data_IF_646995822767
#
_entry.id   IF_646995822767
#
_cell.length_a   1.000
_cell.length_b   1.000
_cell.length_c   1.000
_cell.angle_alpha   90.00
_cell.angle_beta   90.00
_cell.angle_gamma   90.00
#
_symmetry.space_group_name_H-M   'P 1'
#
loop_
_entity.id
_entity.type
_entity.pdbx_description
1 polymer ?
#
# COMPACT_ATOMS: atom_id res chain seq x y z
N UNK A 1 -4.02 17.72 -38.94
CA UNK A 1 -2.72 18.58 -38.94
C UNK A 1 -2.87 19.90 -38.04
N UNK A 2 -2.73 19.93 -36.72
CA UNK A 2 -2.91 20.93 -35.67
C UNK A 2 -1.35 20.78 -35.46
N UNK A 3 -0.41 21.35 -35.40
CA UNK A 3 0.93 21.29 -34.55
C UNK A 3 0.71 22.27 -33.61
N UNK A 4 0.31 21.74 -32.22
CA UNK A 4 0.28 22.70 -31.32
C UNK A 4 1.36 23.35 -31.07
N UNK A 5 2.21 24.60 -31.59
CA UNK A 5 3.14 25.22 -31.29
C UNK A 5 3.05 25.73 -29.78
N UNK A 6 3.27 24.32 -29.02
CA UNK A 6 3.99 24.76 -27.80
C UNK A 6 5.17 25.23 -27.71
N UNK A 7 5.71 26.51 -27.36
CA UNK A 7 7.05 26.98 -27.11
C UNK A 7 7.90 26.48 -26.92
N UNK A 8 8.73 26.08 -27.52
CA UNK A 8 10.14 25.77 -26.97
C UNK A 8 10.83 25.71 -25.69
N UNK A 9 10.43 24.63 -24.98
CA UNK A 9 10.39 25.09 -23.64
C UNK A 9 12.21 24.73 -23.37
N UNK A 10 13.11 25.75 -23.39
CA UNK A 10 14.60 25.90 -22.96
C UNK A 10 14.74 24.96 -22.08
N UNK A 11 14.81 23.70 -22.56
CA UNK A 11 15.67 22.60 -21.54
C UNK A 11 16.32 23.00 -21.21
N UNK A 12 16.99 22.76 -20.16
CA UNK A 12 18.09 22.46 -19.67
C UNK A 12 18.99 21.56 -19.96
N UNK A 13 19.48 21.79 -21.02
CA UNK A 13 20.43 20.36 -22.28
C UNK A 13 21.65 20.30 -21.44
N UNK A 14 21.99 21.15 -21.06
CA UNK A 14 23.26 20.90 -20.18
C UNK A 14 23.75 20.75 -19.00
N UNK A 15 22.37 20.30 -18.21
CA UNK A 15 22.03 20.15 -17.04
C UNK A 15 21.87 18.45 -16.90
N UNK A 16 20.67 18.08 -18.27
CA UNK A 16 20.41 16.83 -18.82
C UNK A 16 21.71 15.98 -19.82
N UNK A 17 22.32 16.49 -20.43
CA UNK A 17 23.27 16.36 -21.05
C UNK A 17 23.82 15.66 -19.82
N UNK A 18 24.74 16.36 -18.60
CA UNK A 18 25.70 15.99 -17.71
C UNK A 18 25.07 14.51 -16.88
N UNK A 19 23.62 15.13 -16.47
CA UNK A 19 22.94 13.65 -15.88
C UNK A 19 23.14 12.81 -16.45
N UNK A 20 22.85 12.03 -17.99
CA UNK A 20 23.01 11.24 -18.67
C UNK A 20 24.18 10.72 -18.96
N UNK A 21 25.57 11.55 -19.19
CA UNK A 21 26.72 11.21 -18.58
C UNK A 21 27.00 10.65 -17.18
N UNK A 22 26.68 11.16 -16.43
CA UNK A 22 26.56 10.47 -15.16
C UNK A 22 26.19 8.72 -14.76
N UNK A 23 24.88 8.58 -15.63
CA UNK A 23 24.05 7.43 -15.59
C UNK A 23 25.33 6.50 -16.28
N UNK A 24 25.48 7.16 -17.94
CA UNK A 24 26.45 6.16 -18.58
C UNK A 24 27.28 5.69 -17.70
N UNK A 25 28.35 6.30 -17.13
CA UNK A 25 29.32 6.10 -16.05
C UNK A 25 28.91 5.35 -15.21
N UNK A 26 27.80 5.06 -14.43
CA UNK A 26 27.07 4.44 -13.21
C UNK A 26 26.90 3.06 -13.79
N UNK A 27 26.67 2.69 -15.08
CA UNK A 27 26.40 1.53 -15.46
C UNK A 27 27.03 0.30 -15.18
N UNK A 28 28.75 0.01 -15.27
CA UNK A 28 29.10 -1.14 -14.66
C UNK A 28 28.71 -1.00 -13.14
N UNK A 29 28.93 -0.20 -12.51
CA UNK A 29 28.61 -0.10 -11.07
C UNK A 29 26.78 -0.59 -10.64
N UNK A 30 26.29 0.21 -11.26
CA UNK A 30 24.74 -0.36 -11.18
C UNK A 30 24.63 -2.14 -11.74
N UNK A 31 25.30 -2.64 -12.38
CA UNK A 31 25.28 -4.20 -12.45
C UNK A 31 26.02 -4.57 -11.65
N UNK A 32 26.82 -4.01 -11.20
CA UNK A 32 28.20 -4.84 -9.34
C UNK A 32 27.16 -4.91 -8.51
N UNK A 33 25.90 -3.64 -8.17
CA UNK A 33 25.12 -3.26 -7.00
C UNK A 33 23.80 -4.59 -7.63
N UNK A 34 23.42 -4.82 -8.42
CA UNK A 34 22.55 -5.97 -8.72
C UNK A 34 22.99 -7.41 -8.92
N UNK A 35 24.41 -7.44 -9.37
CA UNK A 35 25.06 -8.93 -9.22
C UNK A 35 25.28 -8.96 -7.44
N UNK A 36 25.60 -7.99 -6.70
CA UNK A 36 25.69 -7.66 -5.15
C UNK A 36 24.40 -8.10 -4.17
N UNK A 37 23.74 -7.54 -4.87
CA UNK A 37 22.05 -7.65 -4.11
C UNK A 37 21.35 -8.76 -4.20
N UNK A 38 21.92 -9.32 -5.23
CA UNK A 38 21.66 -10.72 -5.74
C UNK A 38 21.70 -12.01 -4.78
N UNK A 39 22.70 -11.81 -3.93
CA UNK A 39 23.11 -12.79 -2.31
C UNK A 39 21.70 -12.54 -1.75
N UNK A 40 21.22 -11.88 -1.38
CA UNK A 40 20.14 -11.83 -0.61
C UNK A 40 19.11 -12.11 -1.32
N UNK A 41 18.75 -11.78 -2.49
CA UNK A 41 17.31 -11.67 -3.06
C UNK A 41 17.49 -12.09 -4.41
N UNK A 42 17.45 -13.06 -5.36
CA UNK A 42 17.41 -14.00 -6.51
C UNK A 42 17.13 -12.68 -7.88
N UNK A 43 15.97 -12.40 -7.27
CA UNK A 43 14.73 -11.62 -8.13
C UNK A 43 15.77 -10.14 -8.78
N UNK A 44 16.71 -9.84 -7.88
CA UNK A 44 17.88 -8.93 -8.75
C UNK A 44 18.48 -9.26 -10.00
N UNK A 45 19.18 -10.37 -9.82
CA UNK A 45 19.80 -10.70 -11.20
C UNK A 45 18.84 -11.15 -12.22
N UNK A 46 17.59 -11.10 -11.95
CA UNK A 46 16.79 -11.25 -13.01
C UNK A 46 16.02 -10.95 -13.99
N UNK A 47 15.51 -10.47 -15.23
CA UNK A 47 15.24 -9.64 -16.48
C UNK A 47 15.90 -8.42 -15.87
N UNK A 48 17.19 -8.45 -16.02
CA UNK A 48 18.13 -7.03 -16.16
C UNK A 48 18.32 -6.39 -17.70
N UNK A 49 18.00 -7.58 -18.55
CA UNK A 49 17.96 -6.91 -19.98
C UNK A 49 16.87 -5.49 -19.91
N UNK A 50 15.84 -5.98 -19.18
CA UNK A 50 14.52 -5.22 -19.24
C UNK A 50 15.05 -3.73 -18.57
N UNK A 51 15.73 -3.79 -17.61
CA UNK A 51 16.55 -2.79 -16.48
C UNK A 51 17.08 -1.57 -17.73
N UNK A 52 17.59 -2.10 -19.08
CA UNK A 52 18.37 -1.63 -20.20
C UNK A 52 17.54 -1.35 -21.33
N UNK A 53 16.13 -1.32 -21.51
CA UNK A 53 14.89 -1.73 -22.40
C UNK A 53 14.96 -2.41 -23.42
N UNK A 54 15.54 -3.72 -22.83
CA UNK A 54 15.33 -4.94 -23.98
C UNK A 54 14.18 -5.53 -23.53
N UNK A 55 13.17 -5.67 -24.29
CA UNK A 55 12.22 -6.65 -23.52
C UNK A 55 11.73 -7.64 -24.78
N UNK A 56 11.20 -8.48 -24.23
CA UNK A 56 11.26 -9.81 -25.15
C UNK A 56 9.63 -9.87 -26.04
N UNK A 57 9.66 -10.81 -26.84
CA UNK A 57 8.73 -10.61 -28.23
C UNK A 57 6.99 -10.16 -28.10
N UNK A 58 6.49 -10.99 -26.51
CA UNK A 58 5.13 -10.93 -26.07
C UNK A 58 4.55 -9.40 -26.12
N UNK A 59 3.81 -8.82 -27.07
CA UNK A 59 2.90 -7.68 -27.38
C UNK A 59 1.64 -7.55 -26.51
N UNK A 60 1.55 -6.62 -25.86
CA UNK A 60 0.04 -6.50 -25.59
C UNK A 60 -0.77 -6.01 -26.98
N UNK A 61 -2.10 -6.49 -26.72
CA UNK A 61 -3.32 -6.39 -28.31
C UNK A 61 -3.16 -5.14 -28.34
N UNK A 62 -2.99 -4.30 -27.76
CA UNK A 62 -3.93 -2.94 -27.77
C UNK A 62 -2.42 -1.87 -26.92
N UNK A 63 -2.68 -0.47 -27.10
CA UNK A 63 -2.00 0.23 -26.72
C UNK A 63 -2.65 0.10 -25.28
N UNK A 64 -1.23 0.41 -23.95
CA UNK A 64 -1.53 0.32 -22.94
C UNK A 64 -1.69 1.37 -21.80
N UNK A 65 -2.16 2.18 -20.97
CA UNK A 65 -2.04 2.43 -20.37
C UNK A 65 -0.89 2.16 -19.07
N UNK A 66 0.28 3.31 -18.82
CA UNK A 66 1.22 2.74 -18.38
C UNK A 66 1.22 3.24 -16.99
N UNK A 67 1.13 2.90 -15.32
CA UNK A 67 1.60 2.69 -14.50
C UNK A 67 2.67 2.11 -13.59
N UNK A 68 3.31 3.30 -13.39
CA UNK A 68 4.78 3.17 -12.59
C UNK A 68 4.64 2.46 -11.07
N UNK A 69 4.56 1.74 -10.67
CA UNK A 69 4.81 1.66 -9.14
C UNK A 69 5.97 1.01 -8.37
N UNK A 70 7.25 1.69 -7.81
CA UNK A 70 8.56 1.24 -7.94
C UNK A 70 8.57 0.03 -6.66
N UNK A 71 7.58 0.13 -5.86
CA UNK A 71 7.69 -0.75 -4.01
C UNK A 71 6.28 -1.16 -3.99
N UNK A 72 6.27 -2.39 -3.29
CA UNK A 72 5.09 -3.45 -2.51
C UNK A 72 3.93 -2.28 -3.14
N UNK A 73 4.39 -1.26 -1.26
CA UNK A 73 3.24 -0.32 -1.14
C UNK A 73 2.92 0.67 -1.97
N UNK A 74 4.07 1.15 -3.14
CA UNK A 74 3.19 1.34 -4.55
C UNK A 74 2.30 0.49 -5.18
N UNK A 75 2.36 -0.54 -5.21
CA UNK A 75 1.78 -1.80 -6.34
C UNK A 75 0.27 -1.83 -5.68
N UNK A 76 0.62 -2.17 -4.39
CA UNK A 76 -1.12 -2.20 -3.52
C UNK A 76 -1.77 -0.82 -3.30
N UNK A 77 -1.78 0.67 -3.59
CA UNK A 77 -2.34 1.38 -3.32
C UNK A 77 -2.40 2.12 -5.09
N UNK A 78 -1.72 1.42 -6.29
CA UNK A 78 -2.44 1.34 -7.30
C UNK A 78 -3.41 0.31 -7.89
N UNK A 79 -3.95 -0.58 -6.81
CA UNK A 79 -4.83 -1.79 -7.28
C UNK A 79 -6.06 -1.27 -7.45
N UNK A 80 -7.01 -0.72 -6.60
CA UNK A 80 -8.06 0.16 -6.81
C UNK A 80 -8.61 0.92 -8.29
N UNK A 81 -7.25 1.25 -8.77
CA UNK A 81 -7.35 2.31 -10.07
C UNK A 81 -6.66 1.24 -11.04
N UNK A 82 -5.79 0.29 -10.99
CA UNK A 82 -6.03 -1.20 -11.68
C UNK A 82 -7.04 -1.70 -12.03
N UNK A 83 -7.64 -2.26 -11.27
CA UNK A 83 -8.84 -3.12 -11.30
C UNK A 83 -9.83 -2.52 -11.89
N UNK A 84 -10.33 -1.00 -11.42
CA UNK A 84 -10.79 -0.11 -12.33
C UNK A 84 -10.52 0.07 -14.19
N UNK A 85 -9.29 -0.31 -14.04
CA UNK A 85 -9.10 0.22 -16.03
C UNK A 85 -8.97 -1.33 -16.65
N UNK A 86 -8.68 -2.37 -16.25
CA UNK A 86 -9.10 -3.75 -16.14
C UNK A 86 -10.28 -4.09 -16.40
N UNK A 87 -10.97 -3.55 -15.56
CA UNK A 87 -12.59 -4.03 -15.83
C UNK A 87 -13.15 -3.18 -16.83
N UNK A 88 -12.94 -1.65 -16.65
CA UNK A 88 -13.18 -0.90 -18.26
C UNK A 88 -12.55 -1.38 -19.68
N UNK A 89 -11.85 -2.25 -19.71
CA UNK A 89 -11.30 -3.25 -20.79
C UNK A 89 -9.76 -2.31 -21.02
N UNK A 90 -9.26 -1.45 -20.70
CA UNK A 90 -8.18 -1.10 -20.60
C UNK A 90 -6.90 -1.80 -20.53
N UNK A 91 -6.11 -2.07 -21.07
CA UNK A 91 -4.77 -2.83 -20.88
C UNK A 91 -4.00 -2.00 -20.17
N UNK A 92 -2.96 -2.64 -19.20
CA UNK A 92 -2.22 -2.18 -18.22
C UNK A 92 -0.90 -2.39 -18.48
N UNK A 93 0.09 -1.62 -18.65
CA UNK A 93 1.34 -1.97 -18.63
C UNK A 93 1.67 -1.26 -16.98
N UNK A 94 2.12 -2.53 -16.53
CA UNK A 94 2.60 -2.21 -15.07
C UNK A 94 4.10 -2.32 -14.84
N UNK A 95 4.74 -1.30 -14.48
CA UNK A 95 6.57 -1.38 -14.69
C UNK A 95 6.77 -1.05 -12.84
N UNK A 96 7.74 -1.77 -12.63
CA UNK A 96 8.94 -2.19 -11.10
C UNK A 96 10.19 -1.61 -11.40
N UNK A 97 10.93 -1.22 -10.03
CA UNK A 97 11.95 -1.26 -9.97
C UNK A 97 12.82 -1.91 -9.03
N UNK A 98 11.68 -2.78 -8.04
CA UNK A 98 12.07 -3.76 -6.79
C UNK A 98 11.78 -5.14 -7.08
N UNK A 99 12.33 -6.33 -7.04
CA UNK A 99 11.84 -7.38 -6.90
C UNK A 99 10.87 -7.80 -6.03
N UNK A 100 10.77 -7.19 -5.08
CA UNK A 100 9.10 -6.88 -4.41
C UNK A 100 8.20 -6.59 -4.72
N UNK A 101 8.48 -5.56 -5.30
CA UNK A 101 7.03 -4.78 -5.95
C UNK A 101 7.02 -5.90 -7.15
N UNK A 102 7.35 -6.56 -8.22
CA UNK A 102 7.14 -7.12 -9.17
C UNK A 102 6.72 -8.24 -8.74
N UNK A 103 7.23 -9.29 -7.57
CA UNK A 103 6.37 -10.08 -7.18
C UNK A 103 4.80 -9.98 -6.65
N UNK A 104 4.68 -8.83 -5.61
CA UNK A 104 3.36 -8.24 -5.09
C UNK A 104 2.14 -8.26 -6.51
N UNK A 105 3.27 -7.70 -7.63
CA UNK A 105 2.33 -7.13 -9.01
C UNK A 105 1.99 -8.62 -9.41
N UNK A 106 2.78 -9.44 -9.73
CA UNK A 106 2.69 -10.95 -9.69
C UNK A 106 1.43 -11.40 -9.43
N UNK A 107 1.52 -11.27 -8.06
CA UNK A 107 0.43 -12.07 -6.83
C UNK A 107 -0.56 -11.56 -7.26
N UNK A 108 -1.31 -10.35 -6.77
CA UNK A 108 -2.37 -9.81 -7.77
C UNK A 108 -3.17 -9.86 -8.59
N UNK A 109 -2.35 -10.08 -9.57
CA UNK A 109 -2.47 -9.49 -11.31
C UNK A 109 -2.30 -10.92 -11.80
N UNK A 110 -2.49 -12.04 -11.15
CA UNK A 110 -1.54 -13.44 -11.81
C UNK A 110 -3.31 -13.31 -13.52
N UNK A 111 -4.16 -12.85 -12.84
CA UNK A 111 -5.58 -13.27 -13.80
C UNK A 111 -5.48 -12.84 -15.17
N UNK A 112 -5.30 -11.85 -14.78
CA UNK A 112 -4.92 -10.31 -16.16
C UNK A 112 -3.78 -10.54 -16.70
N UNK A 113 -2.40 -10.70 -15.88
CA UNK A 113 -1.31 -11.22 -16.95
C UNK A 113 -1.37 -12.48 -17.76
N UNK A 114 -2.02 -14.02 -17.40
CA UNK A 114 -2.14 -14.84 -18.30
C UNK A 114 -3.39 -14.14 -19.50
N UNK A 115 -4.25 -13.78 -18.89
CA UNK A 115 -5.03 -13.47 -20.43
C UNK A 115 -4.33 -12.10 -21.05
N UNK A 116 -3.80 -11.55 -21.08
CA UNK A 116 -2.70 -10.78 -21.26
C UNK A 116 -3.49 -9.60 -21.56
N UNK A 117 -4.25 -9.16 -20.80
CA UNK A 117 -4.42 -7.95 -20.32
C UNK A 117 -3.78 -6.83 -19.37
N UNK A 118 -2.79 -7.52 -18.69
CA UNK A 118 -1.82 -6.95 -17.75
C UNK A 118 -0.66 -7.31 -18.42
N UNK A 119 0.54 -6.11 -18.79
CA UNK A 119 1.71 -6.96 -18.71
C UNK A 119 3.17 -6.24 -17.73
N UNK A 120 3.64 -7.30 -16.59
CA UNK A 120 4.24 -6.45 -16.45
C UNK A 120 5.94 -6.63 -16.65
N UNK A 121 6.93 -5.39 -16.34
CA UNK A 121 7.96 -5.57 -16.73
C UNK A 121 8.92 -4.59 -15.63
N UNK A 122 9.93 -4.44 -15.85
CA UNK A 122 10.98 -3.54 -14.85
C UNK A 122 11.15 -2.34 -15.92
N UNK A 123 11.28 -1.08 -15.19
CA UNK A 123 11.17 0.15 -15.90
C UNK A 123 12.41 0.43 -16.11
N UNK A 124 13.14 0.39 -17.30
CA UNK A 124 14.57 0.87 -17.62
C UNK A 124 14.92 2.02 -16.65
N UNK A 125 16.69 1.61 -16.41
CA UNK A 125 17.09 3.26 -15.88
C UNK A 125 16.61 4.36 -16.78
N UNK A 126 16.93 5.61 -16.70
CA UNK A 126 16.71 6.64 -17.18
C UNK A 126 18.24 6.90 -18.13
N UNK A 127 18.10 6.38 -19.04
CA UNK A 127 19.30 6.24 -20.10
C UNK A 127 18.43 6.51 -21.45
N UNK A 128 18.72 7.62 -22.13
CA UNK A 128 17.85 8.28 -23.49
C UNK A 128 17.69 6.95 -24.28
N UNK A 129 18.59 6.15 -24.76
CA UNK A 129 18.35 5.11 -25.78
C UNK A 129 17.30 3.70 -24.48
N UNK A 130 17.14 3.63 -23.90
CA UNK A 130 16.68 2.73 -22.74
C UNK A 130 15.38 3.37 -22.67
N UNK A 131 15.08 4.32 -22.40
CA UNK A 131 13.72 5.32 -22.43
C UNK A 131 13.03 5.18 -24.16
N UNK A 132 13.77 5.37 -25.11
CA UNK A 132 13.52 5.34 -26.29
C UNK A 132 13.02 4.04 -26.89
N UNK A 133 13.94 2.92 -26.71
CA UNK A 133 13.27 1.15 -26.23
C UNK A 133 12.00 0.93 -26.40
N UNK A 134 12.14 1.55 -24.38
CA UNK A 134 10.64 1.39 -24.08
C UNK A 134 9.28 1.76 -24.50
N UNK A 135 9.47 3.46 -24.77
CA UNK A 135 8.55 4.06 -25.64
C UNK A 135 8.17 3.51 -26.92
N UNK A 136 9.05 3.34 -27.40
CA UNK A 136 8.45 2.63 -29.21
C UNK A 136 7.75 1.09 -28.87
N UNK A 137 8.61 0.24 -27.82
CA UNK A 137 8.05 -0.97 -27.75
C UNK A 137 6.09 -1.14 -26.64
N UNK A 138 6.51 -0.35 -26.47
CA UNK A 138 5.18 -0.35 -25.63
C UNK A 138 3.91 1.09 -25.88
N UNK A 139 4.21 1.68 -26.26
CA UNK A 139 3.76 2.88 -26.86
C UNK A 139 2.18 2.85 -26.15
N UNK A 140 3.10 3.45 -24.71
CA UNK A 140 1.96 3.74 -23.86
C UNK A 140 0.35 4.94 -24.35
N UNK A 141 -0.78 5.01 -24.34
CA UNK A 141 -1.19 6.29 -24.47
C UNK A 141 -1.37 7.08 -23.61
N UNK A 142 -0.81 6.72 -22.27
CA UNK A 142 -0.51 7.57 -21.13
C UNK A 142 0.32 7.55 -20.06
N UNK A 143 0.77 8.03 -19.37
CA UNK A 143 2.30 6.86 -18.21
C UNK A 143 1.39 7.95 -16.95
N UNK A 144 1.13 7.36 -15.59
CA UNK A 144 1.05 7.33 -14.55
C UNK A 144 1.88 7.18 -13.57
N UNK A 145 2.92 7.68 -12.76
CA UNK A 145 4.06 7.85 -12.21
C UNK A 145 3.69 8.52 -10.86
N UNK A 146 3.97 7.09 -10.11
CA UNK A 146 3.56 7.17 -8.64
C UNK A 146 4.33 8.58 -7.57
N UNK A 147 3.94 8.83 -6.41
CA UNK A 147 4.39 9.46 -5.14
C UNK A 147 5.77 10.69 -6.07
N UNK A 148 6.65 10.29 -5.99
CA UNK A 148 7.57 11.27 -6.39
C UNK A 148 8.64 10.89 -7.61
N UNK A 149 7.92 9.85 -7.88
CA UNK A 149 9.33 8.91 -9.70
C UNK A 149 9.47 10.03 -10.71
N UNK A 150 9.75 11.48 -10.34
CA UNK A 150 10.15 12.17 -11.50
C UNK A 150 11.56 12.27 -11.83
N UNK A 151 11.16 11.06 -13.15
CA UNK A 151 12.38 11.06 -13.94
C UNK A 151 12.64 11.81 -15.24
N UNK A 152 13.93 12.67 -15.30
CA UNK A 152 14.09 13.67 -16.22
C UNK A 152 14.44 12.91 -17.53
N UNK A 153 14.64 11.95 -18.20
CA UNK A 153 14.48 11.48 -19.37
C UNK A 153 13.33 11.10 -19.70
N UNK A 154 12.84 10.08 -18.94
CA UNK A 154 11.23 9.91 -19.03
C UNK A 154 10.05 11.10 -19.35
N UNK A 155 10.37 11.78 -18.53
CA UNK A 155 9.12 13.18 -18.27
C UNK A 155 9.65 13.98 -19.77
N UNK A 156 10.71 14.34 -19.79
CA UNK A 156 11.48 15.10 -20.90
C UNK A 156 10.84 14.12 -22.52
N UNK A 157 11.24 13.85 -22.29
CA UNK A 157 10.83 12.15 -23.70
C UNK A 157 9.71 12.07 -23.76
N UNK A 158 8.79 11.95 -22.96
CA UNK A 158 7.07 11.58 -23.17
C UNK A 158 6.76 12.81 -23.22
N UNK A 159 6.81 14.34 -22.77
CA UNK A 159 6.67 15.46 -22.92
C UNK A 159 6.86 15.96 -24.71
N UNK A 160 8.20 15.25 -25.72
CA UNK A 160 8.81 16.12 -26.75
C UNK A 160 7.66 15.01 -27.36
N UNK A 161 7.21 13.86 -26.99
CA UNK A 161 6.29 12.79 -27.90
C UNK A 161 5.03 13.22 -27.95
N UNK A 162 4.38 13.81 -27.20
CA UNK A 162 3.15 14.38 -26.87
C UNK A 162 2.23 13.10 -26.07
N UNK A 163 3.36 12.22 -25.46
CA UNK A 163 2.87 11.20 -24.52
C UNK A 163 2.22 12.03 -23.72
N UNK A 164 0.76 11.88 -23.00
CA UNK A 164 0.43 12.30 -21.48
C UNK A 164 1.02 11.45 -20.34
N UNK A 165 1.69 12.21 -19.45
CA UNK A 165 2.41 11.51 -18.18
C UNK A 165 2.03 12.85 -17.05
N UNK A 166 1.28 11.62 -16.51
CA UNK A 166 0.61 12.91 -14.84
C UNK A 166 1.73 11.64 -13.47
N UNK A 167 1.66 12.48 -12.62
CA UNK A 167 1.95 12.35 -11.53
C UNK A 167 0.95 11.81 -10.54
N UNK A 168 0.71 10.75 -10.17
CA UNK A 168 -0.18 10.53 -9.27
C UNK A 168 0.11 10.01 -7.68
N UNK A 169 -1.23 10.14 -6.70
CA UNK A 169 -0.92 10.56 -5.64
C UNK A 169 0.89 10.86 -5.20
N UNK A 170 0.56 12.12 -5.74
CA UNK A 170 1.77 12.85 -6.18
C UNK A 170 1.98 14.12 -3.94
N UNK A 171 3.35 13.50 -4.00
CA UNK A 171 3.80 14.28 -2.68
C UNK A 171 4.77 15.14 -2.44
N UNK A 172 4.82 16.14 -2.43
CA UNK A 172 6.13 16.82 -2.14
C UNK A 172 6.58 17.42 -0.92
N UNK A 173 7.33 16.90 -0.12
CA UNK A 173 7.92 17.12 0.94
C UNK A 173 8.82 18.50 1.17
N UNK A 174 8.75 19.31 2.21
CA UNK A 174 9.26 20.62 2.26
C UNK A 174 10.93 20.09 1.91
N UNK A 175 11.23 19.47 2.42
CA UNK A 175 12.63 19.05 1.96
C UNK A 175 13.00 18.94 0.19
N UNK A 176 12.77 18.20 -0.01
CA UNK A 176 12.16 17.95 -1.28
C UNK A 176 12.12 19.19 -2.58
N UNK A 177 11.19 20.12 -2.37
CA UNK A 177 10.43 20.98 -2.44
C UNK A 177 11.89 21.88 -2.53
N UNK A 178 12.28 22.44 -1.27
CA UNK A 178 14.50 23.19 -1.05
C UNK A 178 14.88 22.80 -2.72
N UNK A 179 15.23 21.37 -2.03
CA UNK A 179 16.17 20.92 -3.33
C UNK A 179 15.62 21.19 -4.79
N UNK A 180 14.27 20.98 -4.96
CA UNK A 180 14.06 21.22 -6.38
C UNK A 180 14.14 22.46 -6.91
N UNK A 181 13.51 23.57 -5.82
CA UNK A 181 14.09 25.18 -5.68
C UNK A 181 15.27 25.55 -6.53
N UNK A 182 16.67 24.61 -5.50
CA UNK A 182 17.66 24.88 -5.68
C UNK A 182 18.52 24.77 -7.09
N UNK A 183 18.13 23.94 -7.82
CA UNK A 183 18.00 23.63 -9.50
C UNK A 183 17.03 25.00 -10.30
N UNK A 184 17.03 25.87 -9.38
CA UNK A 184 16.36 27.07 -10.28
C UNK A 184 15.24 26.21 -11.81
N UNK A 185 15.69 27.17 -12.81
CA UNK A 185 14.78 26.91 -13.84
C UNK A 185 14.75 25.46 -14.37
N UNK A 186 15.59 25.01 -14.06
CA UNK A 186 16.10 22.91 -14.67
C UNK A 186 14.94 22.21 -13.90
N UNK A 187 14.91 22.60 -12.12
CA UNK A 187 13.69 21.77 -11.37
C UNK A 187 12.63 22.09 -11.89
N UNK A 188 12.36 23.42 -11.95
CA UNK A 188 10.80 23.72 -12.64
C UNK A 188 10.30 23.36 -13.60
N UNK A 189 11.03 23.32 -14.92
CA UNK A 189 10.83 22.29 -15.94
C UNK A 189 10.39 21.28 -16.20
N UNK A 190 11.70 20.33 -15.22
CA UNK A 190 11.18 18.83 -14.79
C UNK A 190 9.03 18.58 -14.41
N UNK A 191 8.81 19.33 -13.26
CA UNK A 191 7.48 19.37 -12.87
C UNK A 191 6.25 20.29 -13.95
N UNK A 192 6.65 21.25 -14.43
CA UNK A 192 5.87 22.10 -15.85
C UNK A 192 5.78 20.43 -16.93
N UNK A 193 6.62 19.61 -17.15
CA UNK A 193 6.59 19.12 -18.56
C UNK A 193 5.66 18.00 -18.21
N UNK A 194 5.35 17.65 -16.82
CA UNK A 194 4.07 16.61 -16.52
C UNK A 194 2.72 17.41 -16.97
N UNK A 195 2.04 16.24 -18.08
CA UNK A 195 0.67 17.33 -18.53
C UNK A 195 -0.20 17.20 -17.00
N UNK A 196 -0.49 16.40 -16.11
CA UNK A 196 -1.25 16.73 -14.83
C UNK A 196 -0.42 16.54 -13.77
N UNK A 197 -0.65 17.22 -12.59
CA UNK A 197 -0.26 16.48 -10.69
C UNK A 197 -1.12 16.36 -10.34
N UNK A 198 -1.68 14.89 -9.99
CA UNK A 198 -2.74 14.88 -8.91
C UNK A 198 -1.96 14.48 -7.62
N UNK A 199 -2.49 15.52 -6.45
CA UNK A 199 -1.36 15.80 -5.03
C UNK A 199 -2.40 14.72 -3.92
N UNK A 200 -1.33 14.48 -3.03
CA UNK A 200 -2.20 14.04 -2.10
C UNK A 200 -2.98 15.24 -0.99
N UNK A 201 -2.49 16.31 -0.96
CA UNK A 201 -3.20 17.10 -0.28
C UNK A 201 -2.61 18.52 -0.64
N UNK A 202 -3.39 19.77 -0.21
CA UNK A 202 -3.52 20.89 -0.34
C UNK A 202 -1.83 21.64 -0.06
N UNK A 203 -1.47 20.63 0.81
CA UNK A 203 0.01 21.13 0.79
C UNK A 203 0.81 21.22 -0.23
N UNK A 204 0.68 19.74 -0.78
CA UNK A 204 1.33 19.41 -1.94
C UNK A 204 1.49 20.15 -3.03
N UNK A 205 0.04 20.34 -3.26
CA UNK A 205 -0.54 20.60 -4.34
C UNK A 205 -0.19 22.29 -4.25
N UNK A 206 -0.02 23.34 -3.32
CA UNK A 206 0.94 24.20 -3.31
C UNK A 206 2.10 24.29 -3.51
N UNK A 207 3.30 23.22 -3.06
CA UNK A 207 4.30 23.18 -3.36
C UNK A 207 4.26 23.02 -4.84
N UNK A 208 3.39 22.11 -5.60
CA UNK A 208 3.78 22.48 -7.23
C UNK A 208 3.63 23.24 -7.82
N UNK A 209 2.20 23.58 -7.40
CA UNK A 209 2.16 25.50 -8.33
C UNK A 209 3.12 26.40 -7.90
N UNK A 210 3.87 26.07 -6.93
CA UNK A 210 4.95 27.08 -6.64
C UNK A 210 6.10 26.87 -7.58
N UNK A 211 6.38 25.66 -8.18
CA UNK A 211 7.44 25.26 -9.25
C UNK A 211 6.85 25.55 -10.55
N UNK A 212 5.48 26.04 -10.68
CA UNK A 212 4.77 26.83 -11.92
C UNK A 212 4.15 25.93 -12.61
N UNK A 213 3.85 24.43 -12.14
CA UNK A 213 2.92 23.65 -12.47
C UNK A 213 1.34 24.29 -12.69
N UNK A 214 0.97 24.56 -13.56
CA UNK A 214 -0.38 24.89 -14.03
C UNK A 214 -1.54 23.77 -13.30
N UNK A 215 -1.37 22.87 -14.08
CA UNK A 215 -2.60 21.66 -14.08
C UNK A 215 -2.19 20.54 -12.79
N UNK A 216 -2.70 21.10 -11.73
CA UNK A 216 -2.43 20.27 -10.38
C UNK A 216 -3.76 20.21 -9.74
N UNK A 217 -4.45 18.81 -9.01
CA UNK A 217 -5.69 18.75 -8.98
C UNK A 217 -5.25 17.68 -7.14
N UNK A 218 -5.89 18.19 -6.09
CA UNK A 218 -5.87 17.49 -5.15
C UNK A 218 -7.09 16.59 -5.13
N UNK A 219 -6.55 15.01 -5.39
CA UNK A 219 -7.58 14.02 -5.32
C UNK A 219 -7.44 12.80 -4.19
N UNK A 220 -7.09 13.56 -2.66
CA UNK A 220 -6.48 12.59 -2.13
C UNK A 220 -5.58 11.55 -2.12
N UNK A 221 -5.34 10.92 -1.16
CA UNK A 221 -4.13 9.72 -0.79
C UNK A 221 -4.71 8.31 -1.12
N UNK A 222 -4.04 7.88 -2.56
CA UNK A 222 -4.40 6.58 -3.04
C UNK A 222 -4.43 5.49 -1.99
N UNK A 223 -3.51 5.40 -0.67
CA UNK A 223 -3.26 4.41 -0.10
C UNK A 223 -4.83 4.21 0.73
N UNK A 224 -5.77 4.91 1.09
CA UNK A 224 -7.17 5.68 1.78
C UNK A 224 -8.19 4.51 0.70
N UNK A 225 -7.52 4.64 -0.52
CA UNK A 225 -8.48 3.36 -2.00
C UNK A 225 -8.30 2.04 -1.61
N UNK A 226 -9.12 1.56 -0.56
CA UNK A 226 -9.08 0.43 -0.54
C UNK A 226 -10.28 -0.17 -0.96
N UNK A 227 -9.58 -1.26 -2.00
CA UNK A 227 -10.20 -2.32 -3.33
C UNK A 227 -11.77 -2.89 -2.23
N UNK A 228 -12.60 -3.14 -2.54
CA UNK A 228 -13.91 -3.42 -2.30
C UNK A 228 -13.72 -4.94 -2.43
N UNK A 229 -13.88 -5.47 -1.46
CA UNK A 229 -14.02 -6.99 -0.70
C UNK A 229 -15.43 -7.37 -0.33
N UNK A 230 -16.03 -7.51 -1.25
CA UNK A 230 -17.82 -8.14 -0.80
C UNK A 230 -17.54 -9.28 0.02
N UNK A 231 -16.88 -10.12 -0.27
CA UNK A 231 -16.67 -11.55 0.66
C UNK A 231 -16.09 -11.23 2.09
N UNK A 232 -15.46 -11.01 2.03
CA UNK A 232 -15.04 -10.84 3.38
C UNK A 232 -15.36 -9.61 4.61
N UNK A 233 -16.67 -8.68 3.57
CA UNK A 233 -17.03 -7.95 4.04
C UNK A 233 -18.96 -8.39 4.65
N UNK A 234 -19.37 -9.45 3.92
CA UNK A 234 -20.24 -9.92 4.17
C UNK A 234 -19.93 -11.41 5.55
N UNK A 235 -18.66 -11.75 5.36
CA UNK A 235 -18.04 -12.55 6.44
C UNK A 235 -18.01 -12.10 7.47
N UNK A 236 -17.64 -10.95 7.90
CA UNK A 236 -17.26 -10.00 8.93
C UNK A 236 -19.13 -9.60 9.40
N UNK A 237 -19.38 -9.24 8.42
CA UNK A 237 -21.19 -9.15 8.91
C UNK A 237 -22.17 -9.94 9.80
N UNK A 238 -21.74 -11.32 8.94
CA UNK A 238 -22.52 -12.52 9.35
C UNK A 238 -21.68 -12.80 11.04
N UNK A 239 -20.82 -12.64 11.09
CA UNK A 239 -19.70 -12.91 12.52
C UNK A 239 -20.06 -11.81 13.30
N UNK A 240 -20.32 -10.76 12.97
CA UNK A 240 -21.05 -9.70 13.74
C UNK A 240 -22.51 -10.00 14.14
N UNK A 241 -22.89 -10.17 13.21
CA UNK A 241 -24.86 -10.49 13.79
C UNK A 241 -24.48 -11.85 14.71
N UNK A 242 -24.11 -12.86 14.82
CA UNK A 242 -23.52 -13.64 15.85
C UNK A 242 -23.06 -13.09 16.97
N UNK A 243 -22.41 -12.47 17.16
CA UNK A 243 -21.98 -11.64 18.34
C UNK A 243 -23.65 -10.42 18.69
N UNK A 244 -23.79 -9.96 17.97
CA UNK A 244 -25.05 -9.34 18.41
C UNK A 244 -25.72 -10.07 18.90
N UNK A 245 -26.40 -11.07 18.46
CA UNK A 245 -27.72 -11.64 18.60
C UNK A 245 -27.12 -12.82 20.37
N UNK A 246 -26.14 -12.64 20.63
CA UNK A 246 -25.66 -13.10 22.18
C UNK A 246 -25.32 -11.68 22.77
N UNK A 247 -25.93 -10.59 22.92
CA UNK A 247 -25.45 -8.85 23.26
C UNK A 247 -24.04 -8.81 23.69
N UNK A 248 -23.06 -9.25 22.84
CA UNK A 248 -21.89 -8.92 23.10
C UNK A 248 -21.31 -7.93 22.35
N UNK A 249 -20.22 -7.61 22.89
CA UNK A 249 -19.39 -6.16 22.30
C UNK A 249 -18.34 -7.09 21.50
N UNK A 250 -17.49 -6.71 20.57
CA UNK A 250 -16.81 -7.31 19.76
C UNK A 250 -15.58 -6.87 19.92
N UNK A 251 -14.63 -6.49 20.16
CA UNK A 251 -12.80 -5.86 20.19
C UNK A 251 -11.69 -6.76 19.65
N UNK A 252 -10.87 -6.12 18.37
CA UNK A 252 -10.35 -6.52 17.17
C UNK A 252 -8.97 -5.83 18.02
N UNK A 253 -8.06 -7.03 18.29
CA UNK A 253 -6.61 -6.85 19.04
C UNK A 253 -6.10 -6.84 17.31
N UNK A 254 -5.34 -5.84 16.06
CA UNK A 254 -5.48 -6.34 14.83
C UNK A 254 -4.35 -6.26 14.33
N UNK A 255 -3.56 -6.83 14.16
CA UNK A 255 -2.16 -6.86 13.56
C UNK A 255 -1.29 -7.12 14.99
N UNK A 256 -1.06 -7.99 16.18
CA UNK A 256 -0.59 -7.21 17.17
C UNK A 256 1.04 -8.20 16.94
N UNK A 257 1.99 -7.31 17.80
CA UNK A 257 3.09 -7.84 17.96
C UNK A 257 4.03 -8.30 18.78
N UNK A 258 5.40 -8.79 19.14
CA UNK A 258 5.69 -9.60 20.47
C UNK A 258 5.61 -8.77 21.50
N UNK A 259 4.96 -9.26 22.49
CA UNK A 259 5.41 -8.36 23.68
C UNK A 259 3.60 -7.97 23.77
N UNK A 260 3.14 -7.17 22.99
CA UNK A 260 1.74 -6.54 23.10
C UNK A 260 0.69 -7.19 23.36
N UNK A 261 0.76 -8.95 22.77
CA UNK A 261 -0.75 -9.39 23.16
C UNK A 261 -0.61 -9.98 24.74
N UNK A 262 0.49 -10.06 25.57
CA UNK A 262 0.58 -10.19 26.93
C UNK A 262 -0.12 -9.29 27.31
N UNK A 263 0.34 -8.00 27.48
CA UNK A 263 -0.37 -6.47 27.70
C UNK A 263 -1.61 -6.84 27.48
N UNK A 264 -2.17 -6.90 26.47
CA UNK A 264 -3.59 -7.06 25.80
C UNK A 264 -4.46 -7.69 26.71
N UNK A 265 -4.01 -9.17 26.91
CA UNK A 265 -4.57 -10.45 27.78
C UNK A 265 -4.83 -9.94 29.08
N UNK A 266 -4.15 -9.16 29.72
CA UNK A 266 -3.89 -9.08 31.22
C UNK A 266 -4.86 -7.76 31.12
N UNK A 267 -5.13 -6.82 30.33
CA UNK A 267 -6.40 -6.07 30.13
C UNK A 267 -7.33 -6.54 30.11
N UNK A 268 -7.51 -7.43 29.21
CA UNK A 268 -8.99 -7.84 28.69
C UNK A 268 -9.32 -8.89 30.41
N UNK A 269 -8.47 -9.30 30.61
CA UNK A 269 -8.59 -10.58 31.83
C UNK A 269 -9.28 -9.32 32.79
N UNK A 270 -8.46 -8.36 33.33
CA UNK A 270 -8.98 -7.61 34.36
C UNK A 270 -10.53 -7.24 34.00
N UNK A 271 -10.67 -6.66 32.43
CA UNK A 271 -12.08 -5.78 32.17
C UNK A 271 -13.35 -6.99 32.27
N UNK A 272 -12.84 -8.47 32.59
CA UNK A 272 -13.69 -8.96 32.44
C UNK A 272 -14.14 -9.68 33.65
N UNK A 273 -13.15 -9.72 34.48
CA UNK A 273 -13.13 -9.60 36.62
C UNK A 273 -13.33 -8.64 36.94
N UNK A 274 -13.38 -7.62 36.72
CA UNK A 274 -13.85 -6.36 37.18
C UNK A 274 -15.19 -5.95 37.23
N UNK A 275 -15.26 -6.19 36.26
CA UNK A 275 -16.68 -5.52 35.66
C UNK A 275 -18.04 -6.35 35.90
N UNK A 276 -19.23 -6.40 36.13
CA UNK A 276 -19.97 -7.14 35.78
C UNK A 276 -21.06 -7.51 34.78
N UNK A 277 -20.27 -8.31 34.06
CA UNK A 277 -21.37 -8.01 32.63
C UNK A 277 -22.26 -9.43 32.60
N UNK A 278 -23.65 -8.75 32.04
CA UNK A 278 -24.69 -9.67 31.72
C UNK A 278 -24.30 -10.71 30.20
N UNK A 279 -23.64 -9.89 29.75
CA UNK A 279 -22.94 -10.15 28.24
C UNK A 279 -21.46 -10.34 28.03
N UNK A 280 -20.23 -10.83 28.42
CA UNK A 280 -19.35 -10.43 28.69
C UNK A 280 -18.77 -10.16 26.62
N UNK A 281 -17.76 -9.45 26.73
CA UNK A 281 -16.95 -8.88 25.31
C UNK A 281 -16.80 -10.04 24.49
N UNK A 282 -16.15 -10.18 23.62
CA UNK A 282 -15.21 -11.04 22.97
C UNK A 282 -14.43 -10.20 22.16
N UNK A 283 -12.86 -10.90 22.32
CA UNK A 283 -11.34 -10.36 22.22
C UNK A 283 -11.31 -11.10 20.62
N UNK A 284 -11.10 -10.62 19.54
CA UNK A 284 -10.66 -11.09 18.52
C UNK A 284 -9.09 -10.70 18.20
N UNK A 285 -7.92 -11.47 18.60
CA UNK A 285 -6.74 -11.11 18.48
C UNK A 285 -6.06 -12.03 17.23
N UNK A 286 -5.62 -10.91 16.71
CA UNK A 286 -5.02 -11.20 15.45
C UNK A 286 -3.56 -11.31 15.13
N UNK A 287 -2.95 -11.61 15.63
CA UNK A 287 -1.27 -11.63 15.24
C UNK A 287 -0.66 -11.20 14.09
N UNK A 288 0.18 -10.15 14.13
CA UNK A 288 0.96 -9.33 12.44
C UNK A 288 1.33 -10.49 11.37
N UNK A 289 2.19 -11.50 11.90
CA UNK A 289 2.93 -12.85 11.85
C UNK A 289 2.68 -13.70 11.92
N UNK A 290 2.98 -14.42 10.84
CA UNK A 290 1.75 -16.46 10.72
C UNK A 290 2.35 -16.87 11.56
N UNK A 291 4.11 -17.13 11.64
CA UNK A 291 4.79 -17.58 12.48
C UNK A 291 4.65 -17.58 13.94
N UNK A 292 3.96 -16.67 14.29
CA UNK A 292 3.64 -16.75 15.61
C UNK A 292 2.22 -17.37 16.35
N UNK A 293 1.56 -17.77 15.28
CA UNK A 293 -0.18 -17.77 15.38
C UNK A 293 -0.10 -19.18 17.09
N UNK A 294 0.99 -20.28 16.45
CA UNK A 294 1.21 -20.56 17.84
C UNK A 294 1.43 -20.62 19.39
N UNK A 295 2.90 -19.34 19.39
CA UNK A 295 3.09 -18.92 20.22
C UNK A 295 2.11 -18.01 21.05
N UNK A 296 1.21 -17.11 20.08
CA UNK A 296 0.14 -16.62 20.74
C UNK A 296 -0.61 -17.29 21.39
N UNK A 297 -1.52 -18.60 20.89
CA UNK A 297 -2.50 -19.36 21.10
C UNK A 297 -1.76 -19.94 22.78
N UNK A 298 -0.45 -20.24 22.59
CA UNK A 298 -0.13 -20.64 24.31
C UNK A 298 0.23 -19.45 25.07
N UNK A 299 0.07 -18.37 24.67
CA UNK A 299 -0.12 -17.27 25.56
C UNK A 299 -1.43 -16.39 26.00
N UNK A 300 -2.47 -17.06 25.64
CA UNK A 300 -3.78 -17.23 25.31
C UNK A 300 -4.27 -18.00 26.25
N UNK A 301 -3.79 -19.38 26.30
CA UNK A 301 -4.14 -20.46 26.97
C UNK A 301 -3.75 -20.40 28.52
N UNK A 302 -2.62 -19.97 28.53
CA UNK A 302 -1.35 -19.77 29.59
C UNK A 302 -2.52 -18.62 30.87
N UNK A 303 -2.87 -17.51 30.22
CA UNK A 303 -3.43 -16.35 30.73
C UNK A 303 -4.87 -17.06 31.44
N UNK A 304 -5.47 -18.27 31.01
CA UNK A 304 -6.47 -18.72 31.49
C UNK A 304 -8.19 -18.27 30.45
N UNK A 305 -7.83 -17.70 29.36
CA UNK A 305 -9.40 -17.33 29.10
C UNK A 305 -9.72 -18.37 28.37
N UNK A 306 -10.85 -18.45 28.49
CA UNK A 306 -11.65 -19.48 27.16
C UNK A 306 -11.26 -19.09 25.54
N UNK A 307 -10.78 -19.91 24.56
CA UNK A 307 -10.71 -19.17 23.41
C UNK A 307 -10.62 -20.50 22.38
N UNK A 308 -10.57 -20.18 21.32
CA UNK A 308 -10.69 -21.00 20.03
C UNK A 308 -10.06 -20.11 18.88
N UNK A 309 -9.47 -21.18 18.03
CA UNK A 309 -8.54 -20.57 16.88
C UNK A 309 -9.67 -20.56 15.81
N UNK A 310 -9.26 -19.59 15.13
CA UNK A 310 -10.16 -19.52 13.62
C UNK A 310 -9.73 -20.68 12.61
N UNK A 311 -8.68 -21.34 12.60
CA UNK A 311 -8.40 -21.99 11.78
C UNK A 311 -9.04 -23.42 11.94
N UNK A 312 -9.51 -23.53 12.81
CA UNK A 312 -10.01 -25.16 13.86
C UNK A 312 -11.43 -24.87 13.25
N UNK A 313 -12.00 -23.96 12.68
CA UNK A 313 -13.36 -23.60 12.67
C UNK A 313 -14.06 -23.91 11.04
N UNK A 314 -13.05 -23.51 10.36
CA UNK A 314 -13.26 -24.47 8.64
C UNK A 314 -12.82 -25.36 8.83
N UNK A 315 -13.66 -26.51 7.96
CA UNK A 315 -13.38 -27.45 7.58
C UNK A 315 -12.81 -27.51 6.02
N UNK A 316 -11.42 -27.76 5.66
CA UNK A 316 -11.35 -27.44 4.14
C UNK A 316 -11.99 -28.22 3.39
N UNK A 317 -12.47 -29.16 3.58
CA UNK A 317 -13.69 -29.83 2.21
C UNK A 317 -15.24 -29.93 2.27
N UNK A 318 -15.75 -28.97 3.21
CA UNK A 318 -16.52 -28.13 3.28
C UNK A 318 -16.63 -26.85 2.89
N UNK A 319 -17.74 -26.14 1.90
CA UNK A 319 -18.52 -24.62 1.80
C UNK A 319 -18.90 -24.36 2.79
N UNK A 320 -19.80 -25.13 3.75
CA UNK A 320 -20.35 -24.39 5.03
C UNK A 320 -19.48 -24.27 6.45
N UNK A 321 -19.53 -22.61 6.30
CA UNK A 321 -18.87 -22.55 7.70
C UNK A 321 -19.64 -22.88 8.78
N UNK A 322 -19.05 -23.36 9.73
CA UNK A 322 -19.34 -23.43 11.12
C UNK A 322 -20.02 -22.37 11.76
N UNK A 323 -21.53 -22.39 11.91
CA UNK A 323 -21.73 -21.47 12.69
C UNK A 323 -21.46 -20.80 13.67
N UNK A 324 -20.86 -19.44 14.04
CA UNK A 324 -20.25 -18.94 14.91
C UNK A 324 -20.92 -18.03 16.00
N UNK A 325 -22.23 -18.46 15.71
CA UNK A 325 -23.52 -18.10 17.09
C UNK A 325 -23.22 -19.26 18.09
N UNK A 326 -22.90 -20.11 17.67
CA UNK A 326 -22.79 -21.35 18.82
C UNK A 326 -21.42 -21.62 19.87
N UNK A 327 -20.41 -21.67 18.93
CA UNK A 327 -18.79 -21.49 18.94
C UNK A 327 -18.42 -20.58 20.31
N UNK A 328 -18.47 -19.01 19.43
CA UNK A 328 -18.11 -17.97 20.00
C UNK A 328 -18.92 -17.84 21.80
N UNK A 329 -20.39 -18.18 21.89
CA UNK A 329 -21.11 -17.90 22.86
C UNK A 329 -20.04 -18.26 24.26
N UNK A 330 -19.15 -18.84 24.35
CA UNK A 330 -18.64 -19.47 25.69
C UNK A 330 -16.97 -19.34 25.31
N UNK A 331 -16.47 -18.30 24.13
CA UNK A 331 -14.92 -18.07 24.81
C UNK A 331 -14.49 -16.65 25.11
N UNK A 332 -13.71 -15.94 25.65
CA UNK A 332 -13.43 -15.04 26.02
C UNK A 332 -12.59 -14.55 24.85
N UNK A 333 -11.94 -15.53 24.19
CA UNK A 333 -10.95 -14.49 23.38
C UNK A 333 -11.40 -15.35 22.08
N UNK A 334 -10.92 -15.27 20.62
CA UNK A 334 -11.16 -16.08 19.51
C UNK A 334 -9.59 -15.21 18.82
N UNK A 335 -8.73 -16.23 18.65
CA UNK A 335 -7.73 -16.25 17.75
C UNK A 335 -7.94 -16.67 16.40
N UNK A 336 -6.96 -15.18 15.69
CA UNK A 336 -7.10 -14.96 14.17
C UNK A 336 -5.97 -15.72 13.58
N UNK A 337 -5.73 -16.80 13.57
CA UNK A 337 -5.02 -17.72 12.87
C UNK A 337 -5.10 -17.93 11.48
N UNK A 338 -5.91 -17.44 10.49
CA UNK A 338 -5.94 -17.48 9.09
C UNK A 338 -5.22 -15.98 8.52
N UNK A 339 -4.99 -16.13 7.05
CA UNK A 339 -4.37 -15.36 6.39
C UNK A 339 -6.21 -14.48 5.20
N UNK A 340 -5.49 -13.28 5.40
CA UNK A 340 -6.62 -12.76 4.15
C UNK A 340 -8.08 -11.98 4.56
N UNK A 341 -8.74 -12.59 6.24
CA UNK A 341 -9.04 -12.02 6.89
C UNK A 341 -9.98 -10.78 7.41
N UNK A 342 -8.87 -10.23 7.35
CA UNK A 342 -8.61 -8.66 8.08
C UNK A 342 -9.99 -7.89 8.02
N UNK A 343 -10.46 -7.79 6.59
CA UNK A 343 -11.29 -7.31 7.00
C UNK A 343 -12.75 -7.86 7.50
N UNK A 344 -12.88 -8.85 7.29
CA UNK A 344 -13.83 -9.63 8.49
C UNK A 344 -13.83 -9.08 9.52
N UNK A 345 -12.85 -9.43 10.15
CA UNK A 345 -12.39 -9.31 11.54
C UNK A 345 -13.16 -7.23 12.09
N UNK A 346 -12.89 -6.32 10.90
CA UNK A 346 -12.73 -5.07 11.37
C UNK A 346 -14.34 -5.39 10.94
N UNK A 347 -15.07 -5.96 10.33
CA UNK A 347 -16.65 -5.30 10.28
C UNK A 347 -17.21 -6.39 11.41
N UNK A 348 -16.55 -7.19 12.08
CA UNK A 348 -17.18 -7.49 12.75
C UNK A 348 -17.14 -7.06 14.48
N UNK A 349 -16.37 -5.99 14.39
CA UNK A 349 -15.84 -5.30 15.63
C UNK A 349 -16.42 -4.16 16.03
N UNK A 350 -16.91 -3.99 17.29
CA UNK A 350 -17.47 -2.45 17.41
C UNK A 350 -16.06 -1.41 17.74
N UNK A 351 -15.10 -1.89 18.13
CA UNK A 351 -13.67 -0.86 17.86
C UNK A 351 -12.69 -2.09 18.20
N UNK A 352 -11.32 -1.46 17.07
CA UNK A 352 -9.93 -1.99 17.18
C UNK A 352 -8.91 -1.22 18.21
N UNK A 353 -8.50 -2.39 18.32
CA UNK A 353 -6.58 -1.90 19.44
C UNK A 353 -6.14 -2.23 18.05
N UNK A 354 -5.09 -1.33 17.62
CA UNK A 354 -4.56 -1.11 16.99
C UNK A 354 -3.19 -1.73 17.68
N UNK A 355 -2.92 -2.88 17.05
CA UNK A 355 -0.83 -3.38 16.81
C UNK A 355 -0.12 -2.76 16.46
N UNK A 356 1.12 -3.17 16.84
CA UNK A 356 2.41 -2.40 16.87
C UNK A 356 2.52 -0.91 17.42
N UNK A 357 1.74 -0.50 17.91
CA UNK A 357 1.33 0.84 18.48
C UNK A 357 1.60 1.09 19.91
N UNK A 358 1.20 -0.10 20.73
CA UNK A 358 1.69 0.22 22.42
C UNK A 358 2.66 0.12 22.46
N UNK A 359 3.97 -0.86 21.83
CA UNK A 359 5.18 -1.21 21.83
C UNK A 359 5.78 -0.19 21.07
N UNK A 360 7.28 0.42 20.87
CA UNK A 360 8.10 1.03 20.20
C UNK A 360 8.12 0.43 18.85
N UNK A 361 7.37 -0.16 17.88
CA UNK A 361 7.50 -0.80 17.05
C UNK A 361 6.70 -0.25 15.68
N UNK A 362 6.01 0.86 15.77
CA UNK A 362 5.27 1.99 15.07
C UNK A 362 4.29 2.16 14.08
N UNK A 363 3.37 1.45 14.89
CA UNK A 363 2.03 0.83 14.34
C UNK A 363 1.60 0.29 13.30
N UNK A 364 0.51 -0.52 13.31
CA UNK A 364 0.17 -0.79 11.51
C UNK A 364 -1.14 0.12 11.46
N UNK A 365 -1.76 -0.75 9.87
CA UNK A 365 -1.80 -0.23 9.23
C UNK A 365 -3.72 -0.07 9.54
N UNK A 366 -3.97 1.36 10.63
CA UNK A 366 -4.91 1.83 11.00
C UNK A 366 -6.45 2.20 9.79
N UNK A 367 -5.85 2.06 8.48
CA UNK A 367 -7.04 2.60 7.26
C UNK A 367 -7.71 1.93 7.04
N UNK A 368 -7.88 0.61 7.05
CA UNK A 368 -8.51 -0.35 6.96
C UNK A 368 -9.26 -0.20 7.57
N UNK A 369 -9.34 -0.19 8.86
CA UNK A 369 -9.75 -0.48 10.35
C UNK A 369 -11.09 0.93 9.93
N UNK A 370 -10.34 2.11 9.95
CA UNK A 370 -11.12 3.40 10.12
C UNK A 370 -12.42 3.41 8.27
N UNK A 371 -12.03 2.41 7.24
CA UNK A 371 -12.26 2.11 6.19
C UNK A 371 -13.68 1.53 6.72
N UNK A 372 -13.60 0.47 7.27
CA UNK A 372 -14.86 -0.52 7.39
C UNK A 372 -15.45 0.25 8.36
N UNK A 373 -15.40 1.73 9.00
CA UNK A 373 -16.10 2.39 9.89
C UNK A 373 -15.79 1.69 11.81
N UNK A 374 -14.93 1.14 11.87
CA UNK A 374 -14.24 0.62 12.88
C UNK A 374 -13.72 1.59 13.78
N UNK A 375 -14.21 2.25 14.88
CA UNK A 375 -12.90 3.35 15.47
C UNK A 375 -11.82 2.35 16.05
N UNK A 376 -10.84 3.31 16.20
CA UNK A 376 -9.33 2.46 15.99
C UNK A 376 -9.22 3.37 17.58
N UNK A 377 -8.57 2.46 18.70
CA UNK A 377 -7.59 2.80 19.78
C UNK A 377 -6.57 2.32 19.53
N UNK A 378 -5.05 3.41 19.64
CA UNK A 378 -4.20 3.70 19.46
C UNK A 378 -3.18 3.75 20.50
N UNK A 379 -2.00 3.36 20.57
CA UNK A 379 -1.07 3.64 21.44
C UNK A 379 0.00 3.90 21.12
N UNK A 380 1.27 4.62 21.82
CA UNK A 380 1.76 5.71 21.74
C UNK A 380 2.61 6.02 20.70
N UNK A 381 3.05 4.70 19.88
CA UNK A 381 4.21 4.35 18.93
C UNK A 381 3.90 4.43 17.22
N UNK A 382 3.07 5.41 17.11
CA UNK A 382 2.37 5.25 15.35
C UNK A 382 3.08 5.64 14.45
N UNK A 383 4.80 5.72 14.54
CA UNK A 383 5.22 6.78 13.37
C UNK A 383 5.52 5.67 12.13
N UNK A 384 5.42 5.00 11.47
CA UNK A 384 5.09 4.33 10.50
C UNK A 384 3.67 4.85 9.99
N UNK A 385 2.87 5.02 10.93
CA UNK A 385 1.75 5.67 10.06
C UNK A 385 1.34 6.92 10.89
N UNK A 386 1.74 7.71 11.32
CA UNK A 386 1.41 9.15 11.65
C UNK A 386 0.88 10.01 11.35
N UNK A 387 0.92 10.48 10.27
CA UNK A 387 -0.02 11.17 9.23
C UNK A 387 -1.55 10.52 9.53
N UNK A 388 -1.89 9.21 9.50
CA UNK A 388 -2.71 8.62 9.38
C UNK A 388 -3.64 8.57 10.74
N UNK A 389 -2.82 8.77 11.73
CA UNK A 389 -3.18 8.44 12.98
C UNK A 389 -3.59 9.57 13.32
N UNK A 390 -2.83 10.73 12.79
CA UNK A 390 -2.99 12.08 13.50
C UNK A 390 -4.55 12.78 12.79
N UNK A 391 -5.03 12.73 11.47
CA UNK A 391 -6.14 12.89 10.91
C UNK A 391 -7.06 12.07 11.67
N UNK A 392 -7.25 10.65 11.36
CA UNK A 392 -8.15 10.05 12.80
C UNK A 392 -8.16 10.37 14.08
N UNK A 393 -7.40 10.85 14.62
CA UNK A 393 -7.56 11.44 15.85
C UNK A 393 -8.57 12.59 16.00
N UNK A 394 -7.65 13.40 14.88
CA UNK A 394 -8.01 14.99 14.42
C UNK A 394 -9.83 14.64 14.14
N UNK A 395 -10.43 13.57 13.79
CA UNK A 395 -11.16 13.27 12.73
C UNK A 395 -12.44 12.79 13.87
N UNK A 396 -11.82 12.33 15.16
CA UNK A 396 -12.62 11.57 15.85
C UNK A 396 -12.82 9.75 15.51
N UNK A 397 -12.39 9.42 14.14
CA UNK A 397 -12.35 8.36 14.32
C UNK A 397 -11.53 7.49 15.01
N UNK A 398 -9.93 7.78 15.78
CA UNK A 398 -9.36 7.21 16.63
C UNK A 398 -9.35 7.89 18.01
N UNK A 399 -8.50 7.06 18.80
CA UNK A 399 -8.45 7.96 20.03
C UNK A 399 -7.04 7.69 20.50
N UNK A 400 -6.31 7.76 21.01
CA UNK A 400 -4.83 7.32 21.74
C UNK A 400 -4.74 6.93 23.62
N UNK A 401 -4.21 5.88 23.72
CA UNK A 401 -4.13 5.36 25.13
C UNK A 401 -3.25 6.74 25.62
N UNK A 402 -3.58 7.08 27.09
CA UNK A 402 -2.55 7.76 27.82
C UNK A 402 -2.51 6.85 29.30
N UNK A 403 -1.38 6.94 29.89
CA UNK A 403 -1.25 6.63 30.89
C UNK A 403 -0.15 5.20 30.84
N UNK A 404 -0.18 4.20 31.99
CA UNK A 404 1.12 3.37 31.78
C UNK A 404 -0.01 2.02 31.43
N UNK A 405 0.77 1.10 30.38
CA UNK A 405 0.40 0.13 29.87
C UNK A 405 0.09 -0.90 30.85
N UNK A 406 0.70 -1.08 31.71
CA UNK A 406 0.62 -1.99 33.38
C UNK A 406 -0.57 -1.57 33.75
N UNK A 407 -1.29 -3.09 34.21
CA UNK A 407 -2.27 -2.59 35.65
C UNK A 407 -1.55 -2.67 36.73
N UNK A 408 -1.23 -1.54 37.39
CA UNK A 408 -0.31 -1.67 38.76
C UNK A 408 -1.67 -2.46 39.48
#
# INVERSE_FOLDING_TARGET
MSRSKHPIAHYPFGLYFLYEAIWHLLIPFVILRLLWRSRHHRGYRQHIAERFGFYGAKKLQTQPIWIHAVSVGETHATQALIEKLLHEGHPVLLTHMTPTGREAGSALYWKAIQQGRLQQVYLPYDLCWAIERFLKRFRPQLGLLMETEAWPGFVFRAHQLGMPLFLINARLSERSFKRVQSFGQAGQILFQSFTGILAQSGHDAKRYQALGVKNVHIVGNMKFDIASQPETLALGMHWKNAIQVQGRLAVCAASTRAGEEAIILEAWKHILTTNNWTSPPLLMMVPRHPDRFSEVADLIYQSGLAFERRSGMSDPRSSEEVDPSLHWAKIDVLLGDSMGEMAAYYAASDFVVMGGSLLPTGGQNLIEACANGCPVILGPHTYNFQKASEDAIACGAAIRVTGDLNLE
#
